data_IF_064496641692
#
_entry.id   IF_064496641692
#
_cell.length_a   1.000
_cell.length_b   1.000
_cell.length_c   1.000
_cell.angle_alpha   90.00
_cell.angle_beta   90.00
_cell.angle_gamma   90.00
#
_symmetry.space_group_name_H-M   'P 1'
#
loop_
_entity.id
_entity.type
_entity.pdbx_description
1 polymer ?
#
# COMPACT_ATOMS: atom_id res chain seq x y z
N UNK A 1 8.15 27.54 88.57
CA UNK A 1 8.43 27.67 87.56
C UNK A 1 8.70 25.84 87.14
N UNK A 2 7.96 25.92 85.79
CA UNK A 2 7.70 24.99 84.90
C UNK A 2 7.64 25.15 83.33
N UNK A 3 8.66 24.69 82.53
CA UNK A 3 9.14 25.41 81.11
C UNK A 3 7.64 24.83 80.23
N UNK A 4 6.83 25.15 79.24
CA UNK A 4 6.36 25.01 78.31
C UNK A 4 7.22 24.11 77.46
N UNK A 5 6.76 23.20 77.28
CA UNK A 5 7.36 22.12 75.93
C UNK A 5 6.04 22.35 74.72
N UNK A 6 6.64 22.92 73.51
CA UNK A 6 5.39 23.24 71.94
C UNK A 6 5.61 21.58 71.24
N UNK A 7 4.64 21.63 71.51
CA UNK A 7 4.24 20.33 70.64
C UNK A 7 3.93 20.86 69.08
N UNK A 8 4.99 20.53 68.01
CA UNK A 8 5.01 20.41 66.74
C UNK A 8 4.46 19.43 66.06
N UNK A 9 3.15 19.56 65.46
CA UNK A 9 2.84 19.01 64.48
C UNK A 9 3.43 18.72 63.32
N UNK A 10 3.50 17.58 62.68
CA UNK A 10 4.39 17.51 61.30
C UNK A 10 3.16 16.85 60.84
N UNK A 11 2.52 17.93 59.66
CA UNK A 11 1.88 17.81 58.27
C UNK A 11 2.42 16.99 57.28
N UNK A 12 2.03 15.63 57.45
CA UNK A 12 2.77 14.93 56.55
C UNK A 12 1.65 15.03 54.85
N UNK A 13 2.58 15.67 53.68
CA UNK A 13 2.02 16.32 52.54
C UNK A 13 1.84 14.47 52.18
N UNK A 14 0.88 14.13 51.90
CA UNK A 14 0.64 12.71 51.38
C UNK A 14 1.23 13.44 49.60
N UNK A 15 2.55 13.36 48.80
CA UNK A 15 2.87 13.15 47.72
C UNK A 15 2.13 12.31 46.94
N UNK A 16 0.44 12.45 46.40
CA UNK A 16 0.27 11.48 45.35
C UNK A 16 0.49 11.50 43.96
N UNK A 17 2.17 10.13 44.08
CA UNK A 17 2.41 10.25 42.90
C UNK A 17 1.85 9.39 42.04
N UNK A 18 1.39 10.36 41.25
CA UNK A 18 0.18 9.90 39.66
C UNK A 18 1.83 9.45 39.14
N UNK A 19 1.96 7.74 39.30
CA UNK A 19 2.98 7.29 38.29
C UNK A 19 2.23 7.16 36.91
N UNK A 20 2.00 8.19 36.00
CA UNK A 20 2.25 8.11 34.29
C UNK A 20 2.35 6.78 34.03
N UNK A 21 1.38 5.56 33.77
CA UNK A 21 2.23 4.80 32.97
C UNK A 21 2.31 4.86 31.38
N UNK A 22 3.75 5.19 31.29
CA UNK A 22 3.66 5.23 29.78
C UNK A 22 3.64 3.75 29.10
N UNK A 23 2.08 4.20 28.78
CA UNK A 23 2.05 3.26 27.67
C UNK A 23 2.51 3.05 26.48
N UNK A 24 2.70 1.89 26.47
CA UNK A 24 4.19 1.14 25.92
C UNK A 24 3.33 0.83 24.34
N UNK A 25 4.19 1.92 23.58
CA UNK A 25 3.56 1.91 22.23
C UNK A 25 3.34 0.82 21.41
N UNK A 26 1.91 0.54 20.72
CA UNK A 26 1.39 -0.36 19.94
C UNK A 26 2.67 -0.51 18.93
N UNK A 27 3.12 -1.55 18.35
CA UNK A 27 4.23 -1.92 17.17
C UNK A 27 3.59 -2.11 15.91
N UNK A 28 3.83 -1.03 15.06
CA UNK A 28 3.44 -1.25 13.51
C UNK A 28 4.97 -1.67 13.10
N UNK A 29 4.53 -1.96 11.52
CA UNK A 29 5.81 -1.51 10.65
C UNK A 29 5.25 -1.74 9.05
N UNK A 30 6.32 -1.86 8.32
CA UNK A 30 6.13 -2.03 6.76
C UNK A 30 7.71 -3.21 6.58
N UNK A 31 7.45 -4.68 6.22
CA UNK A 31 8.38 -5.70 5.91
C UNK A 31 8.66 -5.44 4.26
N UNK A 32 9.71 -5.45 3.67
CA UNK A 32 10.16 -5.37 2.60
C UNK A 32 11.76 -5.87 2.21
N UNK A 33 11.94 -5.86 1.22
CA UNK A 33 13.78 -5.65 0.75
C UNK A 33 13.66 -5.22 -1.13
N UNK A 34 14.88 -4.51 -1.07
CA UNK A 34 14.98 -3.23 -0.10
C UNK A 34 13.40 -2.37 0.76
N UNK A 35 13.56 -1.94 1.60
CA UNK A 35 12.51 -1.18 2.19
C UNK A 35 12.75 0.53 2.91
N UNK A 36 13.88 0.71 2.87
CA UNK A 36 14.86 1.91 3.65
C UNK A 36 14.05 3.00 2.87
N UNK A 37 13.61 3.34 1.71
CA UNK A 37 13.08 4.23 1.22
C UNK A 37 11.92 4.51 1.36
N UNK A 38 10.76 4.00 1.98
CA UNK A 38 9.61 3.63 2.32
C UNK A 38 9.17 5.13 3.15
N UNK A 39 7.88 5.65 2.78
CA UNK A 39 7.22 6.57 3.50
C UNK A 39 6.27 6.35 4.09
N UNK A 40 5.96 5.13 4.21
CA UNK A 40 5.16 4.52 5.59
C UNK A 40 5.20 4.61 6.68
N UNK A 41 5.84 4.78 7.15
CA UNK A 41 6.32 5.52 8.77
C UNK A 41 6.13 6.82 8.75
N UNK A 42 6.44 7.67 7.42
CA UNK A 42 5.96 9.69 7.77
C UNK A 42 4.29 8.97 7.65
N UNK A 43 3.81 8.50 6.97
CA UNK A 43 1.93 8.42 6.77
C UNK A 43 1.64 7.98 8.08
N UNK A 44 1.74 6.90 8.67
CA UNK A 44 0.97 6.19 9.78
C UNK A 44 1.67 7.15 10.32
N UNK A 45 2.72 7.92 10.66
CA UNK A 45 3.01 8.92 11.88
C UNK A 45 1.76 10.41 12.25
N UNK A 46 1.13 10.32 10.59
CA UNK A 46 0.61 11.36 10.81
C UNK A 46 -0.90 10.76 10.82
N UNK A 47 -1.36 9.87 10.31
CA UNK A 47 -3.15 9.26 10.48
C UNK A 47 -3.07 8.73 12.28
N UNK A 48 -1.94 8.67 12.67
CA UNK A 48 -1.72 7.97 14.32
C UNK A 48 -2.10 9.65 15.09
N UNK A 49 -1.10 10.80 14.54
CA UNK A 49 -1.69 11.58 15.62
C UNK A 49 -2.76 12.76 15.23
N UNK A 50 -3.75 12.49 14.35
CA UNK A 50 -4.80 12.81 13.80
C UNK A 50 -5.79 12.02 14.56
N UNK A 51 -5.82 10.60 14.41
CA UNK A 51 -6.69 10.09 15.23
C UNK A 51 -6.41 9.62 16.79
N UNK A 52 -5.57 10.09 17.48
CA UNK A 52 -5.13 10.02 19.37
C UNK A 52 -4.49 8.48 19.28
N UNK A 53 -4.17 7.94 18.16
CA UNK A 53 -3.32 6.34 18.42
C UNK A 53 -2.17 6.68 18.69
N UNK A 54 -1.41 6.24 19.79
CA UNK A 54 0.31 6.05 20.55
C UNK A 54 0.56 4.57 19.55
N UNK A 55 0.98 4.75 18.91
CA UNK A 55 2.03 3.96 17.69
C UNK A 55 3.35 4.03 17.59
N UNK A 56 4.24 3.47 17.71
CA UNK A 56 5.62 2.93 17.01
C UNK A 56 5.31 2.12 15.20
N UNK A 57 5.92 3.15 14.51
CA UNK A 57 5.95 2.10 13.04
C UNK A 57 7.24 2.35 12.41
N UNK A 58 7.62 1.39 12.27
CA UNK A 58 9.17 0.75 12.12
C UNK A 58 8.96 0.36 10.17
N UNK A 59 10.54 0.72 9.94
CA UNK A 59 10.93 -0.14 8.75
C UNK A 59 11.07 -1.93 8.61
N UNK A 60 11.38 -2.64 8.63
CA UNK A 60 11.96 -3.96 8.83
C UNK A 60 12.56 -4.60 7.42
N UNK A 61 13.41 -4.09 7.40
CA UNK A 61 13.91 -4.88 5.98
C UNK A 61 14.61 -6.22 5.46
N UNK A 62 13.94 -7.17 5.35
CA UNK A 62 13.98 -8.88 5.62
C UNK A 62 13.95 -9.29 3.96
N UNK A 63 15.79 -9.69 4.19
CA UNK A 63 15.74 -11.06 2.91
C UNK A 63 14.32 -11.83 2.52
N UNK A 64 14.20 -12.32 1.75
CA UNK A 64 13.08 -13.64 1.23
C UNK A 64 13.20 -14.94 1.93
N UNK A 65 14.46 -15.11 2.09
CA UNK A 65 14.91 -16.66 2.89
C UNK A 65 14.57 -16.03 4.38
N UNK A 66 14.17 -15.10 5.20
CA UNK A 66 14.03 -14.50 6.40
C UNK A 66 12.37 -14.14 6.74
N UNK A 67 11.67 -14.27 5.67
CA UNK A 67 10.38 -13.25 5.58
C UNK A 67 9.49 -14.11 6.71
N UNK A 68 9.00 -15.29 6.53
CA UNK A 68 8.55 -16.38 7.41
C UNK A 68 8.35 -15.96 8.82
N UNK A 69 10.68 -16.37 9.41
CA UNK A 69 10.47 -16.52 10.46
C UNK A 69 10.43 -15.33 11.06
N UNK A 70 10.83 -13.77 10.50
CA UNK A 70 10.86 -12.59 11.00
C UNK A 70 8.96 -11.71 11.13
N UNK A 71 8.40 -12.21 10.35
CA UNK A 71 7.21 -11.88 10.43
C UNK A 71 5.94 -12.72 11.53
N UNK A 72 6.34 -13.65 12.11
CA UNK A 72 6.25 -14.89 13.21
C UNK A 72 6.41 -14.57 14.38
N UNK A 73 7.83 -13.99 14.45
CA UNK A 73 8.47 -13.46 15.59
C UNK A 73 8.31 -12.31 15.80
N UNK A 74 7.78 -11.10 14.97
CA UNK A 74 7.50 -9.94 15.46
C UNK A 74 6.33 -10.18 16.35
N UNK A 75 4.96 -10.75 15.54
CA UNK A 75 3.54 -11.03 16.39
C UNK A 75 3.86 -11.53 17.80
N UNK A 76 4.74 -12.90 17.83
CA UNK A 76 5.19 -13.21 19.13
C UNK A 76 5.52 -12.39 20.24
N UNK A 77 6.06 -11.26 19.87
CA UNK A 77 6.48 -10.14 20.46
C UNK A 77 5.71 -9.25 21.26
N UNK A 78 4.29 -9.55 20.76
CA UNK A 78 3.22 -8.29 20.43
C UNK A 78 3.19 -7.41 19.51
N UNK A 79 3.35 -7.77 18.24
CA UNK A 79 3.29 -6.56 17.23
C UNK A 79 1.94 -6.64 16.93
N UNK A 80 1.43 -5.70 16.51
CA UNK A 80 -0.18 -5.51 16.13
C UNK A 80 -0.36 -5.34 14.74
N UNK A 81 0.42 -4.68 13.87
CA UNK A 81 0.11 -5.13 12.80
C UNK A 81 1.51 -4.74 11.78
N UNK A 82 1.50 -5.48 10.29
CA UNK A 82 2.35 -5.33 9.38
C UNK A 82 1.75 -4.98 8.27
N UNK A 83 2.29 -3.70 7.35
CA UNK A 83 2.18 -3.78 5.89
C UNK A 83 3.25 -4.84 5.35
N UNK A 84 2.80 -5.08 3.81
CA UNK A 84 3.69 -6.10 3.29
C UNK A 84 3.92 -5.86 2.21
N UNK A 85 5.14 -5.26 1.40
CA UNK A 85 5.63 -4.93 0.30
C UNK A 85 6.62 -5.40 -0.28
N UNK A 86 7.08 -5.16 -1.75
CA UNK A 86 8.23 -6.17 -2.12
C UNK A 86 8.86 -6.86 -1.71
N UNK A 87 9.89 -8.06 -2.25
CA UNK A 87 8.74 -9.13 -2.38
C UNK A 87 8.04 -10.24 -2.31
N UNK A 88 7.72 -9.47 -0.84
CA UNK A 88 7.16 -10.87 -0.20
C UNK A 88 5.80 -10.54 0.20
N UNK A 89 4.63 -10.20 -0.81
CA UNK A 89 3.37 -10.03 -0.86
C UNK A 89 2.54 -11.22 -0.81
N UNK A 90 3.25 -12.41 -1.83
CA UNK A 90 2.80 -13.79 -1.88
C UNK A 90 2.96 -14.66 -0.92
N UNK A 91 4.31 -14.54 -0.71
CA UNK A 91 4.62 -15.01 0.64
C UNK A 91 3.87 -15.06 2.23
N UNK A 92 3.30 -13.86 2.14
CA UNK A 92 2.62 -13.43 3.26
C UNK A 92 1.16 -13.95 3.35
N UNK A 93 0.77 -14.30 2.13
CA UNK A 93 -0.43 -15.40 2.82
C UNK A 93 -0.11 -16.84 3.57
N UNK A 94 1.41 -17.08 3.21
CA UNK A 94 1.26 -18.24 4.07
C UNK A 94 1.44 -17.99 5.79
N UNK A 95 1.47 -16.80 5.98
CA UNK A 95 1.98 -16.26 7.23
C UNK A 95 0.48 -16.11 8.09
N UNK A 96 -0.58 -15.85 7.27
CA UNK A 96 -1.84 -15.46 7.48
C UNK A 96 -2.76 -16.75 8.25
N UNK A 97 -3.60 -16.75 9.35
CA UNK A 97 -4.67 -17.61 9.75
C UNK A 97 -5.78 -17.43 8.97
N UNK A 98 -5.93 -16.31 8.64
CA UNK A 98 -6.99 -15.80 7.96
C UNK A 98 -6.81 -15.32 6.84
N UNK A 99 -7.64 -15.14 5.71
CA UNK A 99 -7.12 -13.94 4.70
C UNK A 99 -8.69 -13.67 4.59
N UNK A 100 -8.80 -12.37 4.38
CA UNK A 100 -10.03 -11.60 3.70
C UNK A 100 -10.37 -11.65 2.24
N UNK A 101 -11.49 -11.50 2.04
CA UNK A 101 -11.96 -12.48 0.58
C UNK A 101 -11.43 -11.54 -0.71
N UNK A 102 -10.69 -10.40 0.05
CA UNK A 102 -10.09 -9.77 -1.58
C UNK A 102 -8.72 -9.98 -1.28
N UNK A 103 -7.55 -10.29 -0.56
CA UNK A 103 -6.60 -10.97 -0.14
C UNK A 103 -6.30 -12.97 -0.38
N UNK A 104 -7.95 -13.46 -0.30
CA UNK A 104 -8.12 -14.55 -0.89
C UNK A 104 -7.96 -14.84 -2.38
N UNK A 105 -8.66 -13.96 -3.20
CA UNK A 105 -8.88 -13.77 -4.30
C UNK A 105 -7.74 -13.12 -5.13
N UNK A 106 -7.07 -12.65 -4.67
CA UNK A 106 -5.75 -11.66 -5.10
C UNK A 106 -4.28 -12.79 -5.06
N UNK A 107 -4.70 -13.94 -3.72
CA UNK A 107 -3.32 -14.56 -3.14
C UNK A 107 -2.58 -13.73 -3.10
N UNK A 108 -2.51 -12.78 -2.43
CA UNK A 108 -1.27 -11.67 -1.94
C UNK A 108 -1.95 -11.13 -0.86
N UNK A 109 -0.98 -10.64 -0.24
CA UNK A 109 -1.38 -9.74 1.08
C UNK A 109 -0.27 -8.74 1.27
N UNK A 110 -1.16 -7.54 1.17
CA UNK A 110 0.02 -6.20 1.75
C UNK A 110 -0.42 -5.87 2.90
N UNK A 111 -0.88 -6.57 3.66
CA UNK A 111 -1.11 -6.03 5.20
C UNK A 111 -2.13 -7.24 5.92
N UNK A 112 -1.37 -7.20 7.12
CA UNK A 112 -1.08 -8.23 8.53
C UNK A 112 -1.29 -7.59 9.64
N UNK A 113 -2.45 -8.21 10.72
CA UNK A 113 -2.77 -8.12 11.46
C UNK A 113 -2.89 -8.57 13.00
N UNK A 114 -2.50 -8.70 13.55
CA UNK A 114 -2.66 -9.29 15.18
C UNK A 114 -4.61 -9.63 15.15
N UNK A 115 -4.99 -10.75 15.50
CA UNK A 115 -6.38 -10.83 16.09
C UNK A 115 -6.54 -11.84 17.54
N UNK A 116 -7.26 -12.17 17.89
CA UNK A 116 -7.19 -13.08 19.18
C UNK A 116 -7.03 -14.52 18.56
N UNK A 117 -7.45 -14.87 17.84
CA UNK A 117 -6.83 -16.27 17.21
C UNK A 117 -5.75 -16.22 16.01
N UNK A 118 -5.04 -15.51 15.52
CA UNK A 118 -4.27 -15.32 14.94
C UNK A 118 -3.51 -14.29 14.29
N UNK A 119 -3.54 -14.45 13.19
CA UNK A 119 -2.86 -13.02 12.11
C UNK A 119 -3.61 -13.08 11.01
N UNK A 120 -5.00 -11.88 10.77
CA UNK A 120 -5.31 -12.14 9.20
C UNK A 120 -4.61 -11.05 8.89
N UNK A 121 -4.45 -11.88 7.51
CA UNK A 121 -4.25 -11.55 5.79
C UNK A 121 -5.05 -10.19 5.43
N UNK A 122 -4.92 -9.40 4.57
CA UNK A 122 -5.71 -8.62 3.71
C UNK A 122 -4.74 -8.19 2.84
N UNK A 123 -5.51 -7.35 1.60
CA UNK A 123 -5.06 -7.03 0.52
C UNK A 123 -5.79 -5.22 0.34
N UNK A 124 -5.07 -4.15 0.52
CA UNK A 124 -5.39 -3.14 0.66
C UNK A 124 -5.05 -2.30 -0.64
N UNK A 125 -4.33 -2.52 -1.77
CA UNK A 125 -3.80 -2.07 -2.46
C UNK A 125 -5.15 -1.10 -3.58
N UNK A 126 -5.59 -2.37 -4.02
CA UNK A 126 -6.85 -2.34 -4.99
C UNK A 126 -7.82 -0.83 -4.50
N UNK A 127 -7.79 -1.14 -2.91
CA UNK A 127 -9.23 -0.30 -2.65
C UNK A 127 -8.32 1.29 -2.73
N UNK A 128 -6.97 0.98 -2.34
CA UNK A 128 -5.97 2.43 -2.35
C UNK A 128 -5.84 3.02 -3.88
N UNK A 129 -5.90 2.20 -5.23
CA UNK A 129 -5.71 2.62 -5.93
C UNK A 129 -7.01 2.87 -6.90
N UNK A 130 -8.08 2.38 -5.93
CA UNK A 130 -9.69 2.61 -6.39
C UNK A 130 -10.15 3.87 -6.51
N UNK A 131 -9.39 4.63 -4.93
CA UNK A 131 -9.87 5.55 -4.63
C UNK A 131 -9.29 6.46 -5.28
N UNK A 132 -8.12 6.19 -5.24
CA UNK A 132 -7.29 7.62 -6.07
C UNK A 132 -7.63 7.90 -7.61
N UNK A 133 -7.99 6.62 -8.24
CA UNK A 133 -7.97 7.03 -9.63
C UNK A 133 -9.57 7.44 -9.38
N UNK A 134 -10.46 6.86 -8.83
CA UNK A 134 -11.66 8.04 -9.14
C UNK A 134 -12.28 9.30 -8.18
N UNK A 135 -11.30 8.68 -6.70
CA UNK A 135 -12.48 10.30 -5.76
C UNK A 135 -11.15 11.08 -5.68
N UNK A 136 -9.69 10.76 -5.96
CA UNK A 136 -8.76 12.28 -5.90
C UNK A 136 -8.57 12.70 -7.14
N UNK A 137 -8.44 12.02 -8.12
CA UNK A 137 -7.81 12.04 -9.40
C UNK A 137 -9.57 12.33 -10.64
N UNK A 138 -10.50 11.80 -10.31
CA UNK A 138 -11.86 11.78 -10.92
C UNK A 138 -11.96 10.96 -12.37
N UNK A 139 -11.09 10.15 -12.07
CA UNK A 139 -11.18 9.46 -13.57
C UNK A 139 -12.52 8.35 -13.37
N UNK A 140 -13.54 8.18 -14.38
CA UNK A 140 -14.14 7.45 -14.86
C UNK A 140 -13.38 6.07 -15.26
N UNK A 141 -13.68 4.84 -14.65
CA UNK A 141 -12.99 3.43 -15.04
C UNK A 141 -14.38 2.41 -15.39
N UNK A 142 -15.39 2.82 -15.77
CA UNK A 142 -16.57 1.95 -15.98
C UNK A 142 -16.48 2.01 -17.85
N UNK A 143 -16.95 1.23 -18.45
CA UNK A 143 -16.94 0.96 -19.79
C UNK A 143 -15.34 1.63 -20.66
N UNK A 144 -14.29 1.31 -19.94
CA UNK A 144 -12.81 1.78 -20.10
C UNK A 144 -12.00 0.54 -20.28
N UNK A 145 -11.32 1.05 -21.72
CA UNK A 145 -10.04 -0.45 -21.65
C UNK A 145 -8.74 0.07 -21.05
N UNK A 146 -8.68 -1.16 -19.91
CA UNK A 146 -7.62 -0.76 -19.22
C UNK A 146 -6.33 -1.85 -19.18
N UNK A 147 -5.21 -1.15 -19.53
CA UNK A 147 -4.14 -2.07 -19.54
C UNK A 147 -3.16 -2.02 -18.21
N UNK A 148 -2.71 -3.06 -17.30
CA UNK A 148 -1.89 -3.31 -16.37
C UNK A 148 -0.61 -3.94 -17.09
N UNK A 149 0.47 -3.13 -16.96
CA UNK A 149 1.96 -3.93 -17.12
C UNK A 149 2.36 -4.41 -15.82
N UNK A 150 2.83 -5.72 -16.46
CA UNK A 150 3.25 -6.57 -15.20
C UNK A 150 2.21 -7.66 -14.65
N UNK A 151 2.59 -8.90 -14.09
CA UNK A 151 1.92 -9.56 -13.56
C UNK A 151 2.16 -10.16 -12.45
N UNK A 152 2.40 -9.34 -11.36
CA UNK A 152 3.10 -9.59 -10.03
C UNK A 152 2.06 -9.30 -8.43
N UNK A 153 2.69 -9.34 -7.59
CA UNK A 153 2.07 -9.31 -6.47
C UNK A 153 1.23 -7.78 -6.09
N UNK A 154 1.42 -6.59 -6.60
CA UNK A 154 1.06 -5.28 -7.13
C UNK A 154 -0.25 -6.01 -7.81
N UNK A 155 -0.23 -6.45 -9.17
CA UNK A 155 -1.44 -6.59 -10.37
C UNK A 155 -2.08 -7.33 -9.09
N UNK A 156 -1.73 -8.16 -8.59
CA UNK A 156 -2.52 -9.27 -7.80
C UNK A 156 -3.43 -8.61 -7.24
N UNK A 157 -2.98 -7.75 -6.44
CA UNK A 157 -4.04 -7.14 -5.23
C UNK A 157 -5.09 -5.60 -5.94
N UNK A 158 -4.62 -5.21 -6.60
CA UNK A 158 -5.40 -4.06 -7.65
C UNK A 158 -6.42 -4.56 -8.72
N UNK A 159 -6.23 -5.83 -9.12
CA UNK A 159 -7.23 -6.29 -10.26
C UNK A 159 -8.69 -6.76 -9.89
N UNK A 160 -9.09 -7.37 -8.94
CA UNK A 160 -10.38 -7.25 -8.04
C UNK A 160 -11.16 -5.76 -8.38
N UNK A 161 -10.91 -5.50 -7.38
CA UNK A 161 -11.21 -3.85 -7.02
C UNK A 161 -11.16 -3.21 -8.11
N UNK A 162 -10.18 -3.01 -9.44
CA UNK A 162 -10.08 -2.99 -10.66
C UNK A 162 -11.50 -2.96 -11.72
N UNK A 163 -11.41 -4.06 -11.43
CA UNK A 163 -12.59 -4.84 -12.31
C UNK A 163 -14.04 -4.84 -11.78
N UNK A 164 -14.20 -4.48 -10.19
CA UNK A 164 -15.28 -4.31 -9.92
C UNK A 164 -15.69 -2.86 -10.20
N UNK A 165 -14.97 -1.80 -10.59
CA UNK A 165 -15.58 -0.39 -11.51
C UNK A 165 -16.15 -0.80 -13.05
N UNK A 166 -16.40 -2.36 -13.59
CA UNK A 166 -17.00 -2.51 -14.45
C UNK A 166 -16.13 -1.83 -15.68
N UNK A 167 -14.94 -2.29 -16.03
CA UNK A 167 -14.47 -1.50 -17.27
C UNK A 167 -14.94 -2.54 -18.52
N UNK A 168 -14.51 -1.71 -19.80
CA UNK A 168 -14.75 -2.60 -21.14
C UNK A 168 -14.18 -4.11 -21.10
N UNK A 169 -12.48 -3.97 -20.40
CA UNK A 169 -11.62 -4.93 -20.23
C UNK A 169 -10.28 -4.76 -19.73
N UNK A 170 -10.06 -5.26 -18.98
CA UNK A 170 -8.49 -5.24 -18.74
C UNK A 170 -7.63 -6.10 -19.14
N UNK A 171 -6.92 -5.81 -19.72
CA UNK A 171 -5.59 -6.11 -20.35
C UNK A 171 -4.58 -6.91 -19.50
N UNK A 172 -4.20 -7.25 -19.02
CA UNK A 172 -2.75 -7.58 -18.57
C UNK A 172 -1.46 -8.08 -19.46
N UNK A 173 -0.35 -7.40 -19.92
CA UNK A 173 0.91 -7.54 -20.35
C UNK A 173 2.09 -7.92 -19.22
N UNK A 174 2.76 -8.67 -19.64
CA UNK A 174 3.88 -9.26 -19.04
C UNK A 174 4.96 -9.91 -20.05
N UNK A 175 6.17 -9.57 -19.44
CA UNK A 175 7.44 -10.10 -20.52
C UNK A 175 6.97 -11.98 -20.79
N UNK A 176 6.79 -12.84 -19.81
CA UNK A 176 6.39 -13.60 -19.69
C UNK A 176 5.01 -13.70 -19.61
N UNK A 177 4.21 -14.33 -21.13
CA UNK A 177 3.13 -14.01 -21.65
C UNK A 177 2.11 -14.82 -20.78
N UNK A 178 2.69 -16.21 -19.97
CA UNK A 178 2.10 -17.33 -19.28
C UNK A 178 1.64 -16.73 -18.18
N UNK A 179 2.59 -16.04 -17.08
CA UNK A 179 2.09 -15.28 -15.93
C UNK A 179 0.75 -14.35 -16.50
N UNK A 180 0.93 -13.42 -17.37
CA UNK A 180 -0.25 -12.92 -17.29
C UNK A 180 -1.61 -13.44 -17.70
N UNK A 181 -1.22 -14.52 -18.82
CA UNK A 181 -2.63 -15.46 -18.51
C UNK A 181 -3.63 -16.39 -17.58
N UNK A 182 -2.13 -16.79 -16.85
CA UNK A 182 -2.52 -17.50 -15.57
C UNK A 182 -3.23 -16.36 -14.27
N UNK A 183 -2.82 -15.11 -14.50
CA UNK A 183 -3.51 -14.46 -13.48
C UNK A 183 -4.83 -13.45 -13.70
N UNK A 184 -4.69 -13.38 -15.51
CA UNK A 184 -6.01 -13.32 -15.95
C UNK A 184 -7.45 -14.29 -15.74
N UNK A 185 -6.81 -15.77 -15.96
CA UNK A 185 -7.79 -16.68 -15.87
C UNK A 185 -8.38 -17.17 -14.26
N UNK A 186 -7.87 -16.22 -12.99
CA UNK A 186 -8.01 -16.18 -11.72
C UNK A 186 -8.95 -15.82 -11.88
N UNK A 187 -9.42 -14.23 -12.60
CA UNK A 187 -10.16 -13.21 -12.13
C UNK A 187 -11.17 -13.07 -13.05
N UNK A 188 -11.46 -14.12 -14.16
CA UNK A 188 -12.70 -14.11 -15.14
C UNK A 188 -13.95 -14.09 -14.62
N UNK A 189 -13.76 -14.89 -13.30
CA UNK A 189 -15.61 -14.24 -12.47
C UNK A 189 -15.68 -12.91 -11.99
N UNK A 190 -14.71 -11.95 -12.06
CA UNK A 190 -14.77 -10.72 -11.05
C UNK A 190 -15.04 -9.79 -12.94
N UNK A 191 -14.93 -10.35 -13.91
CA UNK A 191 -15.46 -9.36 -15.29
C UNK A 191 -14.03 -9.48 -16.49
N UNK A 192 -14.59 -8.93 -17.51
CA UNK A 192 -13.78 -9.39 -18.57
C UNK A 192 -12.01 -8.73 -18.36
N UNK A 193 -11.24 -9.61 -18.55
CA UNK A 193 -9.82 -9.96 -17.87
C UNK A 193 -9.62 -10.98 -19.16
N UNK A 194 -7.94 -9.97 -19.76
CA UNK A 194 -7.31 -10.93 -20.37
C UNK A 194 -5.69 -10.68 -20.47
N UNK A 195 -4.79 -12.33 -20.71
CA UNK A 195 -3.49 -12.06 -20.21
C UNK A 195 -2.28 -11.89 -21.42
N UNK A 196 -1.57 -11.23 -21.47
CA UNK A 196 -1.30 -10.94 -22.95
C UNK A 196 0.55 -11.17 -22.84
N UNK A 197 1.50 -11.58 -23.92
CA UNK A 197 2.70 -10.83 -23.98
C UNK A 197 2.86 -9.81 -24.44
N UNK A 198 3.74 -9.01 -24.53
CA UNK A 198 4.01 -7.32 -24.68
C UNK A 198 4.48 -7.74 -26.38
N UNK A 199 4.68 -8.36 -26.79
CA UNK A 199 4.40 -8.57 -28.00
C UNK A 199 3.38 -8.81 -29.01
N UNK A 200 1.79 -9.30 -28.25
CA UNK A 200 0.93 -9.68 -28.29
C UNK A 200 0.40 -8.20 -27.97
N UNK A 201 0.47 -6.84 -27.46
CA UNK A 201 -0.11 -5.37 -27.52
C UNK A 201 -0.41 -5.21 -29.21
N UNK A 202 -1.55 -5.13 -29.05
CA UNK A 202 -2.57 -4.24 -30.50
C UNK A 202 -3.56 -4.24 -30.60
N UNK A 203 -3.94 -3.01 -31.73
CA UNK A 203 -5.38 -2.31 -31.51
C UNK A 203 -5.19 -1.39 -30.98
N UNK A 204 -6.52 -0.76 -30.75
CA UNK A 204 -6.78 0.61 -30.13
C UNK A 204 -5.91 0.57 -28.50
N UNK A 205 -6.04 1.97 -28.82
CA UNK A 205 -5.26 2.64 -26.86
C UNK A 205 -6.17 2.40 -26.32
N UNK A 206 -5.60 2.30 -25.36
CA UNK A 206 -5.89 2.18 -23.73
C UNK A 206 -6.03 3.66 -23.12
N UNK A 207 -7.45 3.53 -22.18
CA UNK A 207 -7.75 4.61 -21.56
C UNK A 207 -7.00 4.98 -20.28
N UNK A 208 -6.85 3.86 -19.57
CA UNK A 208 -5.80 4.10 -19.10
C UNK A 208 -4.82 2.82 -18.71
N UNK A 209 -3.46 3.23 -18.49
CA UNK A 209 -2.62 2.41 -18.38
C UNK A 209 -1.77 2.22 -16.94
N UNK A 210 -1.60 1.25 -16.49
CA UNK A 210 -1.29 1.29 -15.59
C UNK A 210 0.04 0.28 -14.90
N UNK A 211 1.31 0.67 -14.82
CA UNK A 211 2.68 0.60 -14.60
C UNK A 211 2.78 -0.33 -13.11
N UNK A 212 2.65 -1.08 -13.03
CA UNK A 212 2.64 -2.53 -11.97
C UNK A 212 4.36 -3.04 -11.46
N UNK A 213 5.31 -3.15 -12.81
CA UNK A 213 6.27 -3.45 -12.98
C UNK A 213 7.48 -2.84 -11.67
N UNK A 214 8.31 -3.56 -11.27
CA UNK A 214 9.38 -3.37 -10.53
C UNK A 214 10.60 -2.95 -11.79
N UNK A 215 10.46 -2.86 -13.43
CA UNK A 215 11.14 -2.09 -13.91
C UNK A 215 11.76 -0.50 -13.39
N UNK A 216 10.28 0.25 -13.33
CA UNK A 216 10.54 1.75 -12.42
C UNK A 216 11.52 2.20 -11.57
N UNK A 217 11.70 0.81 -10.48
CA UNK A 217 12.51 0.70 -9.76
C UNK A 217 13.91 0.77 -10.48
N UNK A 218 14.38 -0.13 -11.48
CA UNK A 218 15.82 -0.39 -12.14
C UNK A 218 15.49 1.31 -12.83
N UNK A 219 14.60 1.51 -13.33
CA UNK A 219 15.17 3.14 -14.43
C UNK A 219 14.66 2.27 -15.92
N UNK A 220 13.91 1.15 -15.99
CA UNK A 220 14.00 0.70 -17.33
C UNK A 220 12.63 0.98 -17.27
N UNK A 221 12.55 1.17 -19.13
CA UNK A 221 11.07 0.89 -19.32
C UNK A 221 10.39 -0.69 -19.99
N UNK A 222 9.53 -1.56 -20.12
CA UNK A 222 9.41 -2.31 -20.88
C UNK A 222 9.27 -2.54 -21.96
N UNK A 223 9.96 -3.54 -22.85
CA UNK A 223 9.38 -3.39 -23.92
C UNK A 223 8.15 -3.03 -24.91
N UNK A 224 6.90 -2.60 -24.83
CA UNK A 224 5.49 -2.43 -25.44
C UNK A 224 5.49 -1.17 -26.21
N UNK A 225 4.95 -1.79 -27.44
CA UNK A 225 4.53 -0.67 -28.42
C UNK A 225 4.13 0.49 -28.13
N UNK A 226 4.24 1.55 -28.48
CA UNK A 226 3.89 2.82 -28.49
C UNK A 226 2.30 3.06 -29.02
N UNK A 227 1.63 2.32 -29.43
CA UNK A 227 0.89 2.62 -30.40
C UNK A 227 -0.29 2.55 -28.95
N UNK A 228 -0.33 1.77 -28.39
CA UNK A 228 -1.12 1.32 -26.89
C UNK A 228 -1.25 3.11 -26.12
N UNK A 229 -0.71 4.02 -26.54
CA UNK A 229 -0.88 5.38 -26.41
C UNK A 229 -1.70 5.79 -26.94
N UNK A 230 -2.85 6.87 -27.00
CA UNK A 230 -3.63 7.88 -27.42
C UNK A 230 -3.20 9.06 -26.79
N UNK A 231 -4.14 10.11 -27.53
CA UNK A 231 -4.05 11.19 -26.70
C UNK A 231 -5.27 11.58 -25.44
N UNK A 232 -5.55 10.70 -25.46
CA UNK A 232 -7.02 10.33 -24.39
C UNK A 232 -6.32 9.13 -23.20
N UNK A 233 -5.47 8.64 -23.32
CA UNK A 233 -5.15 7.96 -22.30
C UNK A 233 -4.30 8.74 -20.91
N UNK A 234 -4.35 8.20 -19.52
CA UNK A 234 -4.08 8.64 -18.54
C UNK A 234 -3.01 7.11 -18.27
N UNK A 235 -2.33 7.65 -18.25
CA UNK A 235 -0.53 6.83 -17.58
C UNK A 235 -0.53 6.92 -16.19
N UNK A 236 -0.55 6.04 -15.19
CA UNK A 236 -0.24 5.73 -13.74
C UNK A 236 0.79 4.86 -13.80
N UNK A 237 1.78 5.17 -12.73
CA UNK A 237 2.86 4.16 -12.05
C UNK A 237 2.64 4.34 -10.76
N UNK A 238 2.74 2.96 -10.38
CA UNK A 238 2.28 2.74 -9.17
C UNK A 238 3.41 2.60 -8.05
N UNK A 239 4.47 3.05 -9.15
CA UNK A 239 5.93 3.59 -8.45
C UNK A 239 5.71 5.10 -8.12
N UNK A 240 6.29 5.79 -7.19
CA UNK A 240 6.54 7.00 -6.92
C UNK A 240 8.16 7.40 -6.40
N UNK A 241 7.96 8.70 -6.74
CA UNK A 241 9.43 9.59 -6.52
C UNK A 241 10.58 9.14 -7.68
N UNK A 242 11.69 9.63 -7.58
CA UNK A 242 12.67 9.22 -8.51
C UNK A 242 12.28 8.15 -10.18
N UNK A 243 11.84 6.92 -8.91
CA UNK A 243 11.88 6.14 -9.90
C UNK A 243 10.66 5.86 -10.61
N UNK A 244 9.48 6.60 -10.76
CA UNK A 244 8.36 6.56 -11.60
C UNK A 244 8.46 7.24 -12.77
N UNK A 245 9.89 8.18 -12.80
CA UNK A 245 10.30 9.00 -13.77
C UNK A 245 10.38 8.41 -15.35
N UNK A 246 11.06 7.20 -15.80
CA UNK A 246 11.32 6.67 -16.72
C UNK A 246 10.00 6.46 -17.59
N UNK A 247 9.02 5.82 -17.04
CA UNK A 247 7.63 5.44 -17.61
C UNK A 247 7.16 6.49 -17.83
N UNK A 248 6.99 7.13 -16.80
CA UNK A 248 6.03 8.35 -16.97
C UNK A 248 6.49 9.72 -17.94
N UNK A 249 8.08 10.01 -18.15
CA UNK A 249 8.87 10.30 -19.23
C UNK A 249 8.17 10.19 -20.87
N UNK A 250 8.00 8.72 -20.41
CA UNK A 250 8.00 8.17 -22.07
C UNK A 250 6.87 8.38 -22.12
N UNK A 251 5.72 7.73 -21.28
CA UNK A 251 3.81 7.96 -21.45
C UNK A 251 3.96 9.41 -22.16
N UNK A 252 4.74 10.59 -21.53
CA UNK A 252 4.77 12.29 -21.95
C UNK A 252 5.21 12.33 -23.20
N UNK A 253 6.57 11.56 -23.23
CA UNK A 253 6.46 11.73 -25.06
C UNK A 253 5.93 11.16 -25.96
N UNK A 254 5.14 10.00 -25.84
CA UNK A 254 4.42 9.41 -26.59
C UNK A 254 2.97 10.26 -26.83
N UNK A 255 2.48 11.51 -26.00
CA UNK A 255 1.48 12.18 -26.24
C UNK A 255 0.46 11.49 -25.17
N UNK A 256 0.53 10.94 -23.88
CA UNK A 256 -0.48 10.49 -23.25
C UNK A 256 -1.42 12.11 -22.63
N UNK A 257 -2.64 11.99 -22.36
CA UNK A 257 -3.06 12.92 -21.53
C UNK A 257 -2.77 13.36 -20.59
N UNK A 258 -2.89 12.69 -19.47
CA UNK A 258 -2.15 12.90 -18.15
C UNK A 258 -0.96 11.76 -17.70
N UNK A 259 0.09 11.75 -17.08
CA UNK A 259 1.10 10.97 -16.52
C UNK A 259 1.36 10.99 -14.62
N UNK A 260 0.84 9.96 -14.34
CA UNK A 260 0.51 10.25 -12.90
C UNK A 260 1.41 9.29 -12.44
N UNK A 261 1.84 9.59 -11.04
CA UNK A 261 2.62 8.61 -10.14
C UNK A 261 1.72 8.21 -9.03
N UNK A 262 2.16 6.96 -8.56
CA UNK A 262 1.06 6.16 -7.66
C UNK A 262 1.44 7.07 -5.90
N UNK A 263 1.48 8.64 -5.84
CA UNK A 263 1.34 8.80 -4.21
C UNK A 263 -0.01 8.82 -3.43
N UNK A 264 -1.01 8.87 -4.56
CA UNK A 264 -2.33 8.64 -3.60
C UNK A 264 -2.83 7.62 -3.59
N UNK A 265 -2.40 6.43 -4.89
CA UNK A 265 -2.49 4.88 -4.26
C UNK A 265 -1.73 4.57 -2.59
N UNK A 266 -0.38 5.41 -2.80
CA UNK A 266 0.39 5.01 -1.36
C UNK A 266 -0.65 5.35 -0.55
N UNK A 267 -1.20 6.85 -0.44
CA UNK A 267 -1.70 6.94 1.26
C UNK A 267 -2.97 6.13 1.20
N UNK A 268 -4.01 6.37 0.26
CA UNK A 268 -5.57 5.71 0.61
C UNK A 268 -5.16 4.21 0.76
N UNK A 269 -4.27 3.09 0.42
CA UNK A 269 -3.86 1.83 0.81
C UNK A 269 -3.40 2.04 1.98
N UNK A 270 -2.48 2.95 2.43
CA UNK A 270 -1.94 2.76 4.07
C UNK A 270 -3.14 3.92 5.23
N UNK A 271 -4.61 4.12 4.49
CA UNK A 271 -5.06 4.60 5.47
C UNK A 271 -6.20 3.35 5.39
N UNK A 272 -6.20 2.87 4.70
CA UNK A 272 -6.89 1.80 4.81
C UNK A 272 -6.39 0.38 5.49
N UNK A 273 -5.39 0.49 5.36
CA UNK A 273 -4.39 -0.51 6.48
C UNK A 273 -4.71 0.13 7.50
N UNK A 274 -4.53 1.36 8.24
CA UNK A 274 -4.94 1.89 9.47
C UNK A 274 -6.61 1.60 10.04
N UNK A 275 -7.34 2.05 9.24
CA UNK A 275 -8.84 1.09 9.40
C UNK A 275 -8.80 -0.21 9.78
N UNK A 276 -8.29 -1.19 8.63
CA UNK A 276 -7.74 -2.22 8.89
C UNK A 276 -7.46 -2.42 11.20
N UNK A 277 -6.79 -1.96 11.05
CA UNK A 277 -5.39 -1.58 12.99
C UNK A 277 -7.13 -1.59 13.71
N UNK A 278 -7.14 -0.01 13.48
CA UNK A 278 -7.72 1.29 14.70
C UNK A 278 -8.88 1.07 14.29
N UNK A 279 -10.22 0.35 13.68
CA UNK A 279 -11.02 0.82 13.28
C UNK A 279 -11.76 1.65 12.78
N UNK A 280 -10.87 2.85 12.64
CA UNK A 280 -11.22 4.02 11.80
C UNK A 280 -10.34 4.38 10.78
N UNK A 281 -11.22 5.10 9.76
CA UNK A 281 -10.36 5.32 8.68
C UNK A 281 -9.81 6.89 8.71
N UNK A 282 -8.35 7.32 8.84
CA UNK A 282 -8.04 8.65 8.45
C UNK A 282 -7.90 9.14 7.21
N UNK A 283 -8.35 10.47 8.01
CA UNK A 283 -8.48 11.69 6.27
C UNK A 283 -6.94 11.56 5.75
N UNK A 284 -7.36 11.62 4.18
CA UNK A 284 -5.69 11.67 3.21
C UNK A 284 -5.55 12.88 2.90
N UNK A 285 -6.55 13.82 2.30
CA UNK A 285 -5.76 14.76 2.03
C UNK A 285 -4.83 16.52 2.72
N UNK A 286 -4.74 15.97 3.59
CA UNK A 286 -3.54 16.19 4.44
C UNK A 286 -2.38 16.15 4.67
N UNK A 287 -2.58 14.34 4.46
CA UNK A 287 -0.97 13.96 4.26
C UNK A 287 -0.79 14.02 2.76
N UNK A 288 -1.47 13.73 1.59
CA UNK A 288 -0.67 14.18 0.42
C UNK A 288 -0.49 15.20 0.00
N UNK A 289 -1.27 16.65 0.85
CA UNK A 289 -0.29 18.08 0.43
C UNK A 289 1.04 17.87 1.06
N UNK A 290 1.16 17.43 2.50
CA UNK A 290 2.37 17.48 3.40
C UNK A 290 3.12 16.46 1.98
N UNK A 291 3.19 15.34 1.83
CA UNK A 291 3.99 14.70 0.56
C UNK A 291 4.18 15.37 -0.53
N UNK A 292 3.42 16.25 -1.44
CA UNK A 292 3.36 17.11 -2.47
C UNK A 292 4.54 18.24 -1.50
N UNK A 293 4.40 18.69 -0.75
CA UNK A 293 5.13 20.10 -0.05
C UNK A 293 6.80 19.31 -0.19
N UNK A 294 6.95 18.10 0.88
CA UNK A 294 8.18 17.06 0.96
C UNK A 294 8.93 17.24 -0.62
N UNK A 295 8.45 16.81 -1.97
CA UNK A 295 8.52 16.82 -2.88
C UNK A 295 9.12 17.90 -3.91
N UNK A 296 8.22 18.78 -3.67
CA UNK A 296 9.16 20.19 -3.96
C UNK A 296 10.28 21.00 -3.27
N UNK A 297 10.37 20.17 -1.89
CA UNK A 297 11.58 20.89 -0.88
C UNK A 297 13.00 19.76 -1.18
N UNK A 298 12.86 18.69 -2.25
CA UNK A 298 13.68 18.10 -2.01
C UNK A 298 14.42 17.69 -3.64
#
# INVERSE_FOLDING_TARGET
MPRAGAFRRRERADAVTIGLMETALDQYGVVGHPVGHSLSPFIHAMFARESGQNISYRLYDVAPGEFHARVRAFFAHGGRGLNVTLPHKIAAVDVAHELTPRAAHAAAVNTLAARADGILGDNTDGAGLVRDLCDNLGLVITHRRVLIIGAGGATRGILGPLLGLAPEVVVIANRTAQRAEALAAAFTDLGAVQGVGFAQLAGAPFDLIVNATSASLAGELPPFPAEVIGAQTVCYDLAYGKSATAFLEWATRQGCARALQGWGMLVEQAAESFRLWHGVRPTTAHVLAALKERRSSA
#
